data_IF_594199912807
#
_entry.id   IF_594199912807
#
_cell.length_a   1.000
_cell.length_b   1.000
_cell.length_c   1.000
_cell.angle_alpha   90.00
_cell.angle_beta   90.00
_cell.angle_gamma   90.00
#
_symmetry.space_group_name_H-M   'P 1'
#
loop_
_entity.id
_entity.type
_entity.pdbx_description
1 polymer ?
#
# COMPACT_ATOMS: atom_id res chain seq x y z
N UNK A 1 -27.58 -4.29 -24.15
CA UNK A 1 -27.45 -4.77 -22.74
C UNK A 1 -25.80 -4.78 -22.48
N UNK A 2 -24.87 -3.72 -22.35
CA UNK A 2 -23.83 -3.94 -22.04
C UNK A 2 -23.76 -4.02 -20.54
N UNK A 3 -23.14 -4.87 -19.84
CA UNK A 3 -22.26 -5.22 -18.38
C UNK A 3 -20.67 -4.80 -18.81
N UNK A 4 -19.98 -4.27 -17.91
CA UNK A 4 -18.80 -3.62 -18.07
C UNK A 4 -18.15 -3.69 -16.30
N UNK A 5 -16.92 -3.95 -15.96
CA UNK A 5 -16.40 -4.22 -15.16
C UNK A 5 -14.79 -3.63 -14.82
N UNK A 6 -14.83 -2.57 -14.28
CA UNK A 6 -13.82 -2.16 -14.05
C UNK A 6 -12.89 -1.50 -12.87
N UNK A 7 -11.68 -1.77 -12.63
CA UNK A 7 -11.25 -1.52 -10.97
C UNK A 7 -10.14 -0.38 -11.25
N UNK A 8 -10.58 0.57 -10.12
CA UNK A 8 -9.40 1.22 -10.14
C UNK A 8 -9.15 1.69 -8.61
N UNK A 9 -8.24 2.30 -8.02
CA UNK A 9 -7.37 2.32 -6.52
C UNK A 9 -7.72 3.78 -6.30
N UNK A 10 -9.24 3.95 -5.57
CA UNK A 10 -9.81 5.10 -5.52
C UNK A 10 -9.35 6.08 -4.51
N UNK A 11 -8.29 5.20 -3.78
CA UNK A 11 -7.73 5.74 -2.74
C UNK A 11 -6.76 5.03 -2.25
N UNK A 12 -5.50 6.27 -1.92
CA UNK A 12 -4.12 5.99 -1.87
C UNK A 12 -3.60 6.94 -0.58
N UNK A 13 -3.25 6.29 0.84
CA UNK A 13 -3.17 7.28 2.03
C UNK A 13 -1.86 6.73 2.64
N UNK A 14 -1.05 7.71 2.74
CA UNK A 14 -0.12 7.73 3.87
C UNK A 14 -0.38 8.03 5.15
N UNK A 15 -0.42 7.11 6.06
CA UNK A 15 -1.04 6.45 7.40
C UNK A 15 0.13 6.44 8.18
N UNK A 16 0.29 7.07 9.37
CA UNK A 16 1.02 7.24 10.25
C UNK A 16 2.57 7.16 9.69
N UNK A 17 2.67 7.88 9.01
CA UNK A 17 4.19 8.34 8.16
C UNK A 17 4.81 6.87 7.05
N UNK A 18 4.36 5.85 7.83
CA UNK A 18 5.34 4.53 7.32
C UNK A 18 4.38 3.84 6.20
N UNK A 19 3.15 4.26 6.33
CA UNK A 19 1.98 2.82 6.09
C UNK A 19 1.19 3.31 4.61
N UNK A 20 1.03 3.05 3.70
CA UNK A 20 0.64 3.43 2.76
C UNK A 20 -0.62 2.30 2.82
N UNK A 21 -2.03 3.04 2.81
CA UNK A 21 -3.10 2.16 2.55
C UNK A 21 -3.95 2.11 1.35
N UNK A 22 -4.19 1.49 0.32
CA UNK A 22 -4.92 1.04 -0.67
C UNK A 22 -6.11 0.59 -0.74
N UNK A 23 -6.84 1.54 -1.39
CA UNK A 23 -8.53 1.45 -1.25
C UNK A 23 -8.56 1.07 -2.98
N UNK A 24 -8.90 -0.15 -3.17
CA UNK A 24 -9.21 -0.63 -4.51
C UNK A 24 -10.79 -0.99 -4.75
N UNK A 25 -11.20 -0.26 -5.86
CA UNK A 25 -12.94 -0.42 -6.10
C UNK A 25 -13.38 -0.80 -7.11
N UNK A 26 -13.73 -2.18 -7.19
CA UNK A 26 -14.49 -2.67 -8.32
C UNK A 26 -15.95 -1.95 -8.96
N UNK A 27 -16.38 -1.49 -9.65
CA UNK A 27 -16.55 -0.75 -10.68
C UNK A 27 -17.61 -1.30 -11.60
N UNK A 28 -19.28 -1.75 -11.08
CA UNK A 28 -19.87 -2.47 -12.20
C UNK A 28 -20.86 -1.72 -13.00
N UNK A 29 -21.33 -1.42 -14.20
CA UNK A 29 -21.84 -0.37 -14.81
C UNK A 29 -22.67 -1.53 -15.89
N UNK A 30 -24.06 -0.72 -16.11
CA UNK A 30 -24.44 -1.02 -17.33
C UNK A 30 -24.85 -0.08 -18.30
N UNK A 31 -24.62 -0.09 -19.60
CA UNK A 31 -24.66 0.85 -20.92
C UNK A 31 -24.13 2.36 -20.15
N UNK A 32 -23.04 2.32 -19.03
CA UNK A 32 -21.95 3.33 -19.16
C UNK A 32 -22.64 4.18 -17.58
N UNK A 33 -23.92 3.49 -17.13
CA UNK A 33 -24.34 3.89 -15.70
C UNK A 33 -24.11 2.88 -14.92
N UNK A 34 -23.19 3.42 -13.40
CA UNK A 34 -22.72 2.80 -12.33
C UNK A 34 -23.80 1.97 -11.51
N UNK A 35 -24.04 0.73 -11.47
CA UNK A 35 -25.07 0.10 -10.53
C UNK A 35 -24.39 -0.58 -9.26
N UNK A 36 -23.29 -1.09 -9.03
CA UNK A 36 -22.57 -1.23 -7.99
C UNK A 36 -21.00 -1.22 -7.94
N UNK A 37 -20.70 -0.69 -6.48
CA UNK A 37 -19.28 -0.55 -6.29
C UNK A 37 -18.82 -1.77 -4.72
N UNK A 38 -17.74 -2.18 -4.91
CA UNK A 38 -17.09 -2.84 -3.99
C UNK A 38 -15.85 -2.99 -3.43
N UNK A 39 -15.60 -2.58 -2.21
CA UNK A 39 -14.42 -2.04 -2.33
C UNK A 39 -13.35 -3.29 -1.78
N UNK A 40 -11.90 -3.30 -1.93
CA UNK A 40 -10.59 -4.25 -1.10
C UNK A 40 -10.01 -3.59 -0.69
N UNK A 41 -9.08 -3.42 0.53
CA UNK A 41 -8.43 -2.55 1.55
C UNK A 41 -6.94 -3.42 1.71
N UNK A 42 -5.94 -2.85 1.46
CA UNK A 42 -4.34 -2.82 1.78
C UNK A 42 -3.61 -1.94 2.30
N UNK A 43 -2.68 -2.48 2.89
CA UNK A 43 -1.46 -1.51 3.56
C UNK A 43 -0.51 -2.16 3.21
N UNK A 44 0.37 -1.59 2.83
CA UNK A 44 1.95 -1.43 2.66
C UNK A 44 2.88 -0.57 3.33
N UNK A 45 3.77 -1.81 3.88
CA UNK A 45 4.72 -1.06 4.78
C UNK A 45 6.41 -1.45 4.07
N UNK A 46 7.10 -0.52 4.63
CA UNK A 46 7.96 -0.35 3.91
C UNK A 46 8.78 -1.13 3.63
N UNK A 47 9.06 -1.95 4.51
CA UNK A 47 9.83 -3.34 4.93
C UNK A 47 9.44 -3.99 5.67
N UNK A 48 10.73 -5.21 5.91
CA UNK A 48 10.57 -5.89 7.29
C UNK A 48 12.24 -6.19 7.66
N UNK A 49 12.52 -6.26 8.90
CA UNK A 49 13.38 -6.88 9.21
C UNK A 49 14.04 -8.28 9.09
N UNK A 50 15.68 -8.23 8.61
CA UNK A 50 16.30 -9.74 8.12
C UNK A 50 16.98 -10.31 9.64
N UNK A 51 17.85 -10.75 9.61
CA UNK A 51 17.95 -11.96 10.76
C UNK A 51 19.20 -10.87 11.31
N UNK A 52 19.63 -9.98 10.56
CA UNK A 52 20.77 -8.94 11.04
C UNK A 52 20.39 -7.88 11.22
N UNK A 53 18.85 -7.66 11.53
CA UNK A 53 18.31 -6.31 11.71
C UNK A 53 18.61 -5.18 10.85
N UNK A 54 18.94 -5.28 9.17
CA UNK A 54 18.74 -4.86 8.27
C UNK A 54 17.26 -4.54 7.49
N UNK A 55 17.16 -3.43 7.01
CA UNK A 55 15.67 -2.94 6.29
C UNK A 55 15.63 -4.06 4.80
N UNK A 56 14.66 -5.45 4.63
CA UNK A 56 14.53 -5.52 3.18
C UNK A 56 13.30 -4.95 3.19
N UNK A 57 13.65 -4.28 2.11
CA UNK A 57 12.39 -2.95 1.49
C UNK A 57 11.22 -3.63 0.48
N UNK A 58 10.12 -3.53 0.59
CA UNK A 58 8.89 -4.15 0.10
C UNK A 58 9.15 -3.95 -1.13
N UNK A 59 8.92 -4.82 -1.99
CA UNK A 59 9.03 -5.31 -3.36
C UNK A 59 7.44 -4.44 -3.98
N UNK A 60 7.78 -3.85 -4.81
CA UNK A 60 6.50 -2.34 -5.23
C UNK A 60 6.61 -3.31 -6.75
N UNK A 61 7.46 -4.32 -7.55
CA UNK A 61 7.37 -4.15 -8.66
C UNK A 61 5.80 -5.19 -8.84
N UNK A 62 5.23 -5.60 -8.36
CA UNK A 62 3.80 -6.39 -8.31
C UNK A 62 1.96 -5.53 -8.24
N UNK A 63 2.99 -3.69 -7.62
CA UNK A 63 2.35 -2.76 -7.80
C UNK A 63 1.56 -2.24 -8.60
N UNK A 64 0.60 -1.47 -8.42
CA UNK A 64 -0.31 -0.59 -10.18
C UNK A 64 0.83 0.44 -9.69
N UNK A 65 1.38 1.23 -11.21
CA UNK A 65 2.30 2.18 -11.13
C UNK A 65 1.69 3.64 -10.53
N UNK A 66 0.25 3.89 -9.82
CA UNK A 66 -0.43 4.77 -8.95
C UNK A 66 0.26 4.63 -7.69
N UNK A 67 0.33 3.41 -7.29
CA UNK A 67 0.25 2.87 -5.59
C UNK A 67 2.54 2.78 -5.45
N UNK A 68 2.81 2.61 -6.67
CA UNK A 68 4.13 2.11 -6.70
C UNK A 68 5.26 3.84 -6.81
N UNK A 69 4.69 4.96 -7.80
CA UNK A 69 4.71 6.44 -7.42
C UNK A 69 4.76 6.56 -6.22
N UNK A 70 3.57 6.44 -5.46
CA UNK A 70 3.19 7.53 -4.62
C UNK A 70 4.01 6.75 -2.86
N UNK A 71 3.96 5.01 -3.08
CA UNK A 71 5.09 4.60 -1.90
C UNK A 71 6.26 4.92 -2.36
N UNK A 72 7.18 5.32 -3.37
CA UNK A 72 8.35 5.93 -3.73
C UNK A 72 8.58 6.79 -2.99
N UNK A 73 7.68 8.11 -3.11
CA UNK A 73 7.49 9.34 -3.32
C UNK A 73 7.79 9.08 -1.70
N UNK A 74 6.90 8.23 -1.10
CA UNK A 74 6.65 8.85 0.67
C UNK A 74 7.69 7.88 1.32
N UNK A 75 8.23 7.00 0.86
CA UNK A 75 9.27 6.17 1.82
C UNK A 75 10.74 6.77 1.00
N UNK A 76 10.79 7.91 1.81
CA UNK A 76 12.40 8.70 1.15
C UNK A 76 13.38 7.67 2.07
N UNK A 77 15.09 8.10 1.60
CA UNK A 77 16.00 7.36 2.58
C UNK A 77 16.04 7.59 4.54
N UNK A 78 14.90 8.70 4.90
CA UNK A 78 14.75 8.85 5.75
C UNK A 78 13.73 8.19 6.68
N UNK A 79 12.98 7.95 5.85
CA UNK A 79 11.54 7.37 6.22
C UNK A 79 11.69 5.94 6.27
N UNK A 80 12.77 4.90 5.46
CA UNK A 80 13.21 3.90 5.62
C UNK A 80 13.97 3.91 6.77
N UNK A 81 14.96 4.81 6.80
CA UNK A 81 15.75 4.72 8.50
C UNK A 81 15.01 4.65 9.50
N UNK A 82 13.83 5.84 9.47
CA UNK A 82 13.00 5.58 11.09
C UNK A 82 12.18 4.60 10.57
N UNK A 83 11.45 4.08 9.86
CA UNK A 83 11.26 2.85 10.34
C UNK A 83 12.03 1.63 10.45
N UNK A 84 13.42 1.46 10.43
CA UNK A 84 13.77 0.71 10.65
C UNK A 84 14.06 0.60 12.22
N UNK A 85 14.19 2.01 12.76
CA UNK A 85 14.53 2.07 14.14
C UNK A 85 13.48 1.87 14.89
N UNK A 86 11.74 2.25 14.17
CA UNK A 86 10.46 1.75 15.07
C UNK A 86 10.86 0.44 14.68
N UNK A 87 10.87 -0.67 13.77
CA UNK A 87 10.89 -2.11 13.84
C UNK A 87 12.05 -2.74 15.08
N UNK A 88 13.39 -2.20 15.06
CA UNK A 88 14.30 -2.30 16.23
C UNK A 88 13.88 -2.49 17.41
N UNK A 89 12.99 -1.10 17.79
CA UNK A 89 12.63 -0.78 18.79
C UNK A 89 11.21 -1.67 19.88
N UNK A 90 10.60 -2.06 18.88
CA UNK A 90 9.47 -2.91 19.01
C UNK A 90 9.94 -4.05 18.84
N UNK A 91 10.96 -4.80 17.92
CA UNK A 91 11.19 -6.05 18.59
C UNK A 91 11.49 -6.38 19.66
N UNK A 92 12.22 -5.77 20.77
CA UNK A 92 12.76 -6.32 21.99
C UNK A 92 11.10 -5.94 22.66
N UNK A 93 10.26 -5.82 22.12
CA UNK A 93 8.93 -5.99 23.28
C UNK A 93 8.04 -7.39 22.77
N UNK A 94 8.70 -8.23 22.25
CA UNK A 94 8.25 -9.62 21.90
C UNK A 94 9.18 -10.12 22.58
N UNK A 95 7.75 -11.44 24.14
CA UNK A 95 8.36 -12.19 24.26
C UNK A 95 9.09 -13.07 23.93
#
# INVERSE_FOLDING_TARGET
MALTETQENDKIEVVNKFNIQVRNATIIKKDGVELTRSFHRKILKPGTLDASDNLVETDLSGEDSDVRLIAQAAWSDQVKADYKAYLIANKSDTP
#
